data_IF_171225310322
#
_entry.id   IF_171225310322
#
_cell.length_a   1.000
_cell.length_b   1.000
_cell.length_c   1.000
_cell.angle_alpha   90.00
_cell.angle_beta   90.00
_cell.angle_gamma   90.00
#
_symmetry.space_group_name_H-M   'P 1'
#
loop_
_entity.id
_entity.type
_entity.pdbx_description
1 polymer ?
#
# COMPACT_ATOMS: atom_id res chain seq x y z
N UNK A 1 -21.04 -9.02 -11.42
CA UNK A 1 -19.61 -9.68 -11.08
C UNK A 1 -19.46 -11.00 -12.37
N UNK A 2 -18.73 -11.22 -13.27
CA UNK A 2 -18.85 -12.05 -14.35
C UNK A 2 -18.14 -13.35 -13.26
N UNK A 3 -18.32 -14.23 -13.54
CA UNK A 3 -17.62 -15.25 -12.49
C UNK A 3 -16.85 -15.48 -13.31
N UNK A 4 -15.48 -15.82 -12.78
CA UNK A 4 -14.02 -16.42 -12.74
C UNK A 4 -13.36 -15.52 -14.31
N UNK A 5 -13.66 -14.48 -14.72
CA UNK A 5 -13.00 -13.26 -15.97
C UNK A 5 -11.64 -12.70 -15.18
N UNK A 6 -10.68 -13.03 -15.42
CA UNK A 6 -9.73 -11.51 -15.16
C UNK A 6 -9.72 -10.71 -16.25
N UNK A 7 -10.30 -9.67 -16.06
CA UNK A 7 -10.72 -8.39 -16.74
C UNK A 7 -9.42 -7.96 -17.47
N UNK A 8 -8.36 -7.94 -17.11
CA UNK A 8 -6.89 -7.45 -17.45
C UNK A 8 -6.83 -8.18 -18.56
N UNK A 9 -6.51 -9.45 -18.07
CA UNK A 9 -6.42 -10.66 -19.18
C UNK A 9 -7.43 -10.38 -20.45
N UNK A 10 -8.06 -10.67 -20.05
CA UNK A 10 -9.82 -10.91 -20.95
C UNK A 10 -9.50 -9.53 -22.30
N UNK A 11 -9.10 -8.39 -21.61
CA UNK A 11 -9.15 -7.31 -22.23
C UNK A 11 -7.99 -7.31 -23.22
N UNK A 12 -7.12 -7.83 -23.16
CA UNK A 12 -5.35 -8.08 -23.79
C UNK A 12 -5.73 -9.11 -24.88
N UNK A 13 -6.48 -10.53 -24.02
CA UNK A 13 -6.56 -11.34 -25.05
C UNK A 13 -7.98 -10.56 -26.35
N UNK A 14 -8.84 -10.25 -25.84
CA UNK A 14 -9.51 -9.69 -27.05
C UNK A 14 -8.84 -8.46 -28.13
N UNK A 15 -8.63 -7.71 -27.46
CA UNK A 15 -6.97 -6.94 -28.74
C UNK A 15 -6.57 -7.59 -29.72
N UNK A 16 -5.50 -8.33 -28.95
CA UNK A 16 -5.26 -9.38 -29.73
C UNK A 16 -5.90 -10.34 -31.09
N UNK A 17 -6.97 -10.85 -30.72
CA UNK A 17 -8.27 -10.94 -31.55
C UNK A 17 -8.58 -10.50 -32.28
N UNK A 18 -9.23 -9.08 -32.50
CA UNK A 18 -9.39 -7.91 -33.11
C UNK A 18 -8.58 -7.51 -34.32
N UNK A 19 -7.25 -7.68 -33.68
CA UNK A 19 -6.00 -7.50 -34.58
C UNK A 19 -5.44 -8.42 -35.55
N UNK A 20 -5.98 -9.64 -35.25
CA UNK A 20 -5.93 -10.85 -36.51
C UNK A 20 -6.86 -10.80 -36.89
N UNK A 21 -8.30 -10.67 -36.41
CA UNK A 21 -9.38 -10.35 -37.39
C UNK A 21 -9.77 -9.83 -38.83
N UNK A 22 -8.97 -10.34 -40.17
CA UNK A 22 -9.39 -9.39 -41.21
C UNK A 22 -10.10 -8.20 -41.54
N UNK A 23 -11.10 -8.51 -41.00
CA UNK A 23 -12.51 -7.83 -40.67
C UNK A 23 -12.88 -6.98 -39.91
N UNK A 24 -11.73 -6.67 -38.94
CA UNK A 24 -11.92 -5.67 -37.69
C UNK A 24 -12.71 -5.73 -36.66
N UNK A 25 -13.38 -6.78 -36.60
CA UNK A 25 -15.12 -7.22 -36.59
C UNK A 25 -14.72 -8.99 -35.85
N UNK A 26 -15.25 -8.99 -34.64
CA UNK A 26 -15.19 -10.63 -33.99
C UNK A 26 -16.77 -10.50 -33.33
N UNK A 27 -16.91 -12.33 -33.20
CA UNK A 27 -18.42 -12.19 -32.32
C UNK A 27 -17.71 -12.53 -30.93
N UNK A 28 -18.18 -11.38 -30.18
CA UNK A 28 -18.05 -11.61 -28.73
C UNK A 28 -18.57 -12.87 -27.94
N UNK A 29 -19.43 -13.29 -28.60
CA UNK A 29 -19.98 -15.10 -28.01
C UNK A 29 -18.61 -15.47 -28.09
N UNK A 30 -17.97 -16.01 -29.67
CA UNK A 30 -17.39 -16.77 -29.51
C UNK A 30 -16.25 -16.70 -28.62
N UNK A 31 -15.00 -15.25 -28.92
CA UNK A 31 -14.32 -14.73 -28.46
C UNK A 31 -14.22 -14.94 -26.83
N UNK A 32 -15.08 -14.60 -26.19
CA UNK A 32 -15.86 -15.33 -24.76
C UNK A 32 -15.30 -16.45 -24.55
N UNK A 33 -16.15 -17.27 -25.85
CA UNK A 33 -16.25 -19.09 -24.99
C UNK A 33 -14.62 -19.44 -25.28
N UNK A 34 -13.96 -19.02 -26.39
CA UNK A 34 -12.47 -19.38 -27.00
C UNK A 34 -11.58 -19.11 -24.92
N UNK A 35 -11.52 -17.82 -25.00
CA UNK A 35 -10.99 -16.99 -23.81
C UNK A 35 -11.63 -18.38 -22.53
N UNK A 36 -12.64 -18.58 -22.11
CA UNK A 36 -12.69 -19.86 -21.24
C UNK A 36 -12.51 -21.00 -21.38
N UNK A 37 -12.21 -21.60 -22.72
CA UNK A 37 -11.39 -22.27 -22.66
C UNK A 37 -10.17 -22.42 -22.90
N UNK A 38 -9.07 -21.62 -23.12
CA UNK A 38 -8.11 -21.02 -22.59
C UNK A 38 -7.79 -20.64 -21.30
N UNK A 39 -8.70 -20.34 -20.49
CA UNK A 39 -8.65 -19.93 -18.79
C UNK A 39 -9.82 -20.24 -18.20
N UNK A 40 -10.06 -21.32 -17.83
CA UNK A 40 -11.68 -21.82 -17.01
C UNK A 40 -11.95 -21.30 -15.86
N UNK A 41 -12.94 -20.35 -15.73
CA UNK A 41 -13.36 -20.53 -14.36
C UNK A 41 -13.48 -21.53 -13.05
N UNK A 42 -12.42 -20.72 -12.00
CA UNK A 42 -12.68 -21.62 -10.48
C UNK A 42 -13.51 -22.67 -10.74
N UNK A 43 -13.47 -24.29 -10.54
CA UNK A 43 -14.18 -24.96 -10.04
C UNK A 43 -15.08 -25.64 -11.50
N UNK A 44 -14.79 -25.50 -12.57
CA UNK A 44 -14.68 -26.83 -14.05
C UNK A 44 -14.17 -27.17 -13.99
N UNK A 45 -13.60 -28.89 -13.94
CA UNK A 45 -12.61 -29.71 -14.35
C UNK A 45 -11.84 -29.36 -15.60
N UNK A 46 -10.68 -29.00 -15.63
CA UNK A 46 -10.43 -29.30 -17.08
C UNK A 46 -9.85 -30.55 -17.77
N UNK A 47 -11.14 -30.18 -18.79
CA UNK A 47 -11.06 -31.72 -19.79
C UNK A 47 -11.43 -30.82 -21.02
N UNK A 48 -10.98 -32.17 -22.26
CA UNK A 48 -11.48 -31.30 -23.35
C UNK A 48 -13.27 -32.34 -23.97
N UNK A 49 -13.71 -32.57 -22.89
CA UNK A 49 -14.97 -33.64 -22.36
C UNK A 49 -16.52 -32.76 -23.16
N UNK A 50 -17.14 -33.28 -23.95
CA UNK A 50 -18.43 -32.66 -24.81
C UNK A 50 -18.89 -31.97 -23.68
N UNK A 51 -19.12 -32.47 -22.35
CA UNK A 51 -19.49 -32.11 -21.20
C UNK A 51 -19.29 -30.57 -20.64
N UNK A 52 -17.85 -30.56 -20.54
CA UNK A 52 -16.58 -29.23 -20.23
C UNK A 52 -17.43 -27.82 -21.38
N UNK A 53 -17.39 -28.71 -22.92
CA UNK A 53 -17.61 -27.22 -23.57
C UNK A 53 -19.59 -27.04 -23.28
N UNK A 54 -20.25 -28.17 -22.93
CA UNK A 54 -21.41 -27.56 -22.76
C UNK A 54 -21.65 -26.54 -21.56
N UNK A 55 -20.71 -26.91 -20.98
CA UNK A 55 -21.08 -26.03 -19.36
C UNK A 55 -20.24 -24.41 -19.39
N UNK A 56 -18.99 -24.46 -20.43
CA UNK A 56 -18.53 -22.99 -20.72
C UNK A 56 -19.86 -22.23 -21.74
N UNK A 57 -20.15 -22.78 -22.86
CA UNK A 57 -21.39 -22.42 -23.49
C UNK A 57 -22.37 -21.89 -23.07
N UNK A 58 -23.06 -22.57 -21.77
CA UNK A 58 -24.10 -22.07 -20.66
C UNK A 58 -23.54 -20.71 -20.37
N UNK A 59 -22.13 -20.82 -19.61
CA UNK A 59 -21.66 -19.93 -18.83
C UNK A 59 -21.37 -18.70 -19.53
N UNK A 60 -21.03 -18.45 -21.16
CA UNK A 60 -21.08 -17.60 -21.88
C UNK A 60 -22.00 -16.76 -22.11
N UNK A 61 -23.38 -17.97 -22.60
CA UNK A 61 -24.57 -17.36 -22.72
C UNK A 61 -25.50 -16.90 -21.63
N UNK A 62 -25.34 -16.89 -20.33
CA UNK A 62 -25.50 -16.37 -18.95
C UNK A 62 -24.92 -15.06 -18.83
N UNK A 63 -23.56 -14.85 -19.37
CA UNK A 63 -23.06 -13.80 -19.18
C UNK A 63 -22.30 -12.56 -20.02
N UNK A 64 -22.55 -13.17 -21.25
CA UNK A 64 -22.54 -11.82 -22.50
C UNK A 64 -23.05 -10.48 -22.37
N UNK A 65 -24.05 -10.58 -21.79
CA UNK A 65 -24.89 -9.38 -22.11
C UNK A 65 -24.30 -8.92 -20.44
N UNK A 66 -24.21 -8.94 -19.68
CA UNK A 66 -23.50 -8.31 -18.49
C UNK A 66 -22.22 -8.02 -18.88
N UNK A 67 -21.13 -8.85 -20.19
CA UNK A 67 -19.93 -8.33 -20.59
C UNK A 67 -19.59 -7.04 -21.40
N UNK A 68 -21.11 -7.84 -22.45
CA UNK A 68 -21.40 -6.01 -23.53
C UNK A 68 -21.63 -5.07 -22.49
N UNK A 69 -22.25 -4.96 -21.79
CA UNK A 69 -23.05 -3.77 -20.70
C UNK A 69 -21.22 -2.99 -19.90
N UNK A 70 -20.65 -4.31 -19.48
CA UNK A 70 -19.25 -3.41 -18.87
C UNK A 70 -18.09 -3.17 -19.88
N UNK A 71 -18.18 -3.99 -20.83
CA UNK A 71 -17.29 -3.56 -21.66
C UNK A 71 -17.99 -2.23 -22.45
N UNK A 72 -18.75 -1.73 -22.99
CA UNK A 72 -19.43 -0.62 -23.32
C UNK A 72 -19.35 0.41 -22.64
N UNK A 73 -19.99 0.27 -20.75
CA UNK A 73 -19.19 0.95 -19.72
C UNK A 73 -17.69 1.56 -19.94
N UNK A 74 -16.64 0.00 -20.27
CA UNK A 74 -15.12 0.45 -19.69
C UNK A 74 -14.65 1.21 -20.79
N UNK A 75 -14.94 0.36 -21.80
CA UNK A 75 -13.98 0.66 -23.08
C UNK A 75 -14.87 0.97 -24.44
N UNK A 76 -15.31 1.51 -24.14
CA UNK A 76 -16.47 2.39 -25.27
C UNK A 76 -15.23 3.61 -26.16
N UNK A 77 -13.82 3.49 -25.32
CA UNK A 77 -13.23 4.66 -26.35
C UNK A 77 -12.28 3.93 -27.20
N UNK A 78 -12.64 2.27 -27.72
CA UNK A 78 -11.90 2.15 -28.39
C UNK A 78 -12.67 0.70 -29.10
N UNK A 79 -13.74 0.18 -28.67
CA UNK A 79 -15.02 -0.64 -29.02
C UNK A 79 -15.97 -0.48 -28.86
N UNK A 80 -16.68 -1.06 -30.06
CA UNK A 80 -18.45 -0.41 -30.50
C UNK A 80 -18.84 -2.25 -30.43
N UNK A 81 -19.82 -2.31 -29.45
CA UNK A 81 -20.52 -3.26 -29.47
C UNK A 81 -21.78 -3.45 -29.79
N UNK A 82 -22.00 -3.61 -31.04
CA UNK A 82 -23.32 -4.26 -32.15
C UNK A 82 -24.01 -5.06 -31.89
N UNK A 83 -24.81 -5.82 -31.16
CA UNK A 83 -25.66 -6.99 -30.71
C UNK A 83 -24.31 -7.95 -30.09
N UNK A 84 -23.98 -9.23 -30.69
CA UNK A 84 -22.83 -10.12 -30.37
C UNK A 84 -21.73 -9.54 -31.33
N UNK A 85 -21.18 -8.45 -32.24
CA UNK A 85 -20.63 -7.69 -32.97
C UNK A 85 -19.79 -7.28 -32.28
N UNK A 86 -18.43 -7.60 -32.03
CA UNK A 86 -17.23 -6.55 -31.44
C UNK A 86 -16.56 -6.08 -32.65
N UNK A 87 -16.62 -4.63 -32.55
CA UNK A 87 -15.99 -3.92 -33.51
C UNK A 87 -14.57 -3.25 -32.55
N UNK A 88 -13.69 -2.90 -33.18
CA UNK A 88 -12.82 -1.26 -33.20
C UNK A 88 -13.73 -0.39 -34.09
N UNK A 89 -14.10 0.78 -32.61
CA UNK A 89 -14.72 1.83 -33.03
C UNK A 89 -13.55 2.11 -34.28
N UNK A 90 -14.10 3.12 -35.57
CA UNK A 90 -13.53 3.62 -36.54
C UNK A 90 -13.33 5.06 -36.06
N UNK A 91 -13.73 5.22 -34.72
CA UNK A 91 -13.18 6.76 -34.26
C UNK A 91 -12.27 6.86 -32.89
N UNK A 92 -11.39 5.26 -32.43
CA UNK A 92 -10.67 5.26 -31.99
C UNK A 92 -9.34 4.57 -33.29
N UNK A 93 -9.57 4.44 -34.18
CA UNK A 93 -8.54 4.38 -35.33
C UNK A 93 -8.47 5.81 -35.54
N UNK A 94 -7.84 6.33 -34.97
CA UNK A 94 -7.03 8.05 -35.08
C UNK A 94 -8.28 8.93 -34.90
N UNK A 95 -7.91 9.29 -33.04
CA UNK A 95 -7.49 10.57 -32.93
C UNK A 95 -6.08 10.38 -33.26
N UNK A 96 -5.29 10.13 -33.97
CA UNK A 96 -4.04 11.38 -34.45
C UNK A 96 -4.47 12.34 -34.06
N UNK A 97 -4.53 13.23 -33.00
CA UNK A 97 -4.74 14.53 -33.01
C UNK A 97 -4.31 15.30 -34.51
N UNK A 98 -4.92 15.95 -35.35
CA UNK A 98 -3.84 16.76 -36.24
C UNK A 98 -3.54 18.01 -35.30
N UNK A 99 -2.61 17.58 -34.62
CA UNK A 99 -1.95 18.06 -34.17
C UNK A 99 -0.69 17.49 -33.90
N UNK A 100 0.20 16.76 -34.95
CA UNK A 100 1.34 16.24 -34.79
C UNK A 100 2.24 16.66 -33.58
N UNK A 101 2.46 15.82 -32.19
CA UNK A 101 2.89 16.24 -31.26
C UNK A 101 4.16 17.98 -31.52
N UNK A 102 4.68 18.20 -30.96
CA UNK A 102 5.83 19.53 -31.14
C UNK A 102 6.91 18.37 -31.13
N UNK A 103 6.75 17.40 -30.66
CA UNK A 103 8.31 16.29 -31.04
C UNK A 103 7.56 15.58 -32.12
N UNK A 104 6.61 15.05 -32.63
CA UNK A 104 6.52 14.13 -33.95
C UNK A 104 7.00 15.55 -35.39
N UNK A 105 6.94 16.61 -35.22
CA UNK A 105 6.95 17.56 -36.20
C UNK A 105 8.18 17.85 -36.80
N UNK A 106 9.30 17.23 -35.21
CA UNK A 106 10.65 17.27 -35.16
C UNK A 106 11.40 16.39 -35.55
N UNK A 107 10.48 14.87 -35.85
CA UNK A 107 11.85 14.02 -35.96
C UNK A 107 11.78 13.70 -37.02
N UNK A 108 13.12 13.36 -37.17
CA UNK A 108 13.46 12.53 -38.91
C UNK A 108 12.13 10.78 -38.88
N UNK A 109 12.52 10.42 -40.04
CA UNK A 109 11.77 8.96 -40.22
C UNK A 109 12.14 7.86 -39.24
N UNK A 110 13.49 7.86 -39.60
CA UNK A 110 14.60 6.66 -38.66
C UNK A 110 14.36 7.41 -37.31
N UNK A 111 14.17 8.50 -36.67
CA UNK A 111 13.32 8.66 -35.14
C UNK A 111 12.59 8.02 -35.16
N UNK A 112 11.07 8.39 -35.55
CA UNK A 112 9.75 7.55 -36.06
C UNK A 112 9.94 6.54 -35.56
N UNK A 113 10.41 5.70 -36.24
CA UNK A 113 10.67 4.07 -36.05
C UNK A 113 11.19 3.60 -34.51
N UNK A 114 12.21 4.44 -33.88
CA UNK A 114 11.98 3.94 -32.83
C UNK A 114 11.08 4.04 -31.39
N UNK A 115 10.26 4.57 -31.84
CA UNK A 115 8.77 4.43 -31.12
C UNK A 115 8.36 3.39 -31.73
N UNK A 116 8.27 2.40 -32.23
CA UNK A 116 7.82 1.26 -32.98
C UNK A 116 8.28 -0.12 -32.56
N UNK A 117 9.45 0.16 -31.75
CA UNK A 117 10.52 -0.81 -31.57
C UNK A 117 9.79 -1.54 -29.75
N UNK A 118 10.14 -2.68 -29.91
CA UNK A 118 9.50 -3.48 -28.79
C UNK A 118 10.99 -3.91 -28.08
N UNK A 119 11.37 -4.30 -26.73
CA UNK A 119 12.05 -4.59 -26.02
C UNK A 119 13.26 -5.64 -26.22
N UNK A 120 12.88 -6.50 -26.85
CA UNK A 120 13.26 -7.65 -27.17
C UNK A 120 14.50 -7.08 -28.39
N UNK A 121 14.28 -5.95 -29.33
CA UNK A 121 15.09 -5.62 -30.25
C UNK A 121 15.90 -4.77 -30.02
N UNK A 122 16.17 -4.08 -28.46
CA UNK A 122 16.81 -3.17 -27.77
C UNK A 122 18.31 -3.92 -27.13
N UNK A 123 19.35 -3.73 -28.79
CA UNK A 123 20.51 -4.13 -28.17
C UNK A 123 21.52 -2.85 -27.34
N UNK A 124 22.55 -3.06 -27.01
CA UNK A 124 23.24 -1.84 -26.25
C UNK A 124 23.67 -0.84 -27.16
N UNK A 125 23.78 -1.45 -28.63
CA UNK A 125 24.19 0.19 -29.53
C UNK A 125 23.13 0.85 -29.79
N UNK A 126 21.70 0.20 -29.73
CA UNK A 126 20.41 0.83 -29.88
C UNK A 126 19.96 1.69 -28.78
N UNK A 127 20.36 1.05 -28.07
CA UNK A 127 20.06 1.43 -26.86
C UNK A 127 20.85 2.89 -26.06
N UNK A 128 22.41 3.15 -26.75
CA UNK A 128 22.85 4.84 -26.69
C UNK A 128 22.71 5.02 -27.51
N UNK A 129 21.67 4.87 -28.81
CA UNK A 129 21.11 5.86 -29.83
C UNK A 129 19.81 6.18 -28.90
N UNK A 130 19.12 5.48 -28.37
CA UNK A 130 17.64 6.17 -27.19
C UNK A 130 17.96 6.62 -26.29
N UNK A 131 19.59 6.42 -25.38
CA UNK A 131 19.52 7.55 -24.49
C UNK A 131 19.79 8.91 -25.05
N UNK A 132 20.49 8.81 -26.49
CA UNK A 132 21.06 10.34 -26.81
C UNK A 132 19.80 10.98 -27.58
N UNK A 133 18.65 10.35 -28.10
CA UNK A 133 17.57 10.46 -28.80
C UNK A 133 16.25 11.66 -27.67
N UNK A 134 16.51 10.23 -26.51
CA UNK A 134 16.07 10.57 -25.36
C UNK A 134 16.56 12.17 -24.77
N UNK A 135 17.65 12.29 -24.42
CA UNK A 135 17.92 13.59 -24.28
C UNK A 135 17.98 14.71 -25.10
N UNK A 136 18.13 14.73 -25.98
CA UNK A 136 18.20 15.76 -26.93
C UNK A 136 16.94 16.09 -27.46
N UNK A 137 15.99 15.20 -27.86
CA UNK A 137 14.86 15.50 -28.37
C UNK A 137 13.51 15.28 -27.48
N UNK A 138 13.18 13.87 -27.10
CA UNK A 138 12.39 13.22 -26.22
C UNK A 138 11.80 14.46 -24.66
N UNK A 139 13.16 14.40 -24.14
CA UNK A 139 12.93 15.06 -22.89
C UNK A 139 12.45 16.86 -23.12
N UNK A 140 12.83 17.24 -23.78
CA UNK A 140 12.67 18.46 -24.20
C UNK A 140 11.05 18.70 -25.07
N UNK A 141 10.78 18.19 -25.81
CA UNK A 141 9.80 18.14 -26.84
C UNK A 141 8.55 17.35 -26.33
N UNK A 142 8.70 16.03 -26.04
CA UNK A 142 7.46 15.39 -25.75
C UNK A 142 6.71 15.14 -24.76
N UNK A 143 5.80 14.94 -24.82
CA UNK A 143 4.52 14.77 -23.70
C UNK A 143 5.31 13.37 -22.80
N UNK A 144 4.17 13.78 -22.04
CA UNK A 144 4.48 12.59 -20.91
C UNK A 144 4.35 11.25 -21.29
N UNK A 145 3.35 10.86 -21.95
CA UNK A 145 3.06 9.54 -22.81
C UNK A 145 4.48 9.50 -23.61
N UNK A 146 5.04 10.04 -24.29
CA UNK A 146 6.32 9.73 -25.49
C UNK A 146 7.31 9.60 -24.70
N UNK A 147 7.57 10.24 -23.19
CA UNK A 147 8.74 10.42 -22.82
C UNK A 147 8.89 9.13 -21.78
N UNK A 148 7.67 8.67 -21.23
CA UNK A 148 7.44 7.09 -21.01
C UNK A 148 7.64 6.36 -21.69
N UNK A 149 7.25 6.27 -22.51
CA UNK A 149 7.44 4.96 -23.80
C UNK A 149 9.06 4.86 -24.22
N UNK A 150 9.81 5.96 -24.71
CA UNK A 150 11.35 5.82 -24.85
C UNK A 150 11.80 5.36 -23.14
N UNK A 151 11.66 5.87 -22.47
CA UNK A 151 12.00 5.86 -21.31
C UNK A 151 12.17 4.10 -21.08
N UNK A 152 10.88 3.81 -20.91
CA UNK A 152 10.75 2.18 -20.78
C UNK A 152 11.53 1.17 -21.52
N UNK A 153 11.89 1.64 -23.03
CA UNK A 153 12.81 1.00 -23.60
C UNK A 153 13.89 0.85 -23.21
N UNK A 154 14.47 2.09 -22.60
CA UNK A 154 15.54 2.38 -22.23
C UNK A 154 16.06 1.12 -20.79
N UNK A 155 15.05 1.95 -20.01
CA UNK A 155 15.22 1.04 -18.93
C UNK A 155 14.94 -0.89 -18.76
N UNK A 156 13.70 -1.03 -19.29
CA UNK A 156 13.64 -2.23 -19.49
C UNK A 156 14.34 -3.68 -20.12
N UNK A 157 14.96 -2.58 -21.18
CA UNK A 157 16.41 -3.46 -22.14
C UNK A 157 17.32 -3.73 -20.95
N UNK A 158 17.48 -2.80 -20.11
CA UNK A 158 18.78 -2.82 -19.07
C UNK A 158 19.01 -3.87 -18.21
N UNK A 159 18.10 -4.36 -18.37
CA UNK A 159 18.10 -5.34 -16.82
C UNK A 159 19.11 -6.85 -16.84
N UNK A 160 19.98 -6.68 -18.11
CA UNK A 160 20.77 -7.68 -19.18
C UNK A 160 22.15 -7.39 -19.01
N UNK A 161 22.25 -5.71 -18.60
CA UNK A 161 23.88 -5.52 -19.41
C UNK A 161 24.50 -4.75 -17.98
N UNK A 162 25.47 -5.29 -17.41
CA UNK A 162 26.30 -4.79 -16.76
C UNK A 162 27.62 -4.39 -17.02
N UNK A 163 27.67 -3.25 -17.97
CA UNK A 163 28.70 -2.29 -18.18
C UNK A 163 28.04 -0.90 -18.10
N UNK A 164 29.30 -0.19 -17.25
CA UNK A 164 29.50 0.99 -17.29
C UNK A 164 28.50 2.38 -16.68
N UNK A 165 28.91 2.90 -15.87
CA UNK A 165 28.91 4.52 -15.91
C UNK A 165 27.96 5.25 -16.33
N UNK A 166 26.63 4.97 -16.54
CA UNK A 166 25.28 6.15 -17.45
C UNK A 166 24.56 5.74 -15.89
N UNK A 167 24.35 6.82 -15.65
CA UNK A 167 22.65 6.84 -14.96
C UNK A 167 21.62 6.90 -14.84
N UNK A 168 21.54 5.64 -15.04
CA UNK A 168 20.32 4.63 -15.25
C UNK A 168 19.55 4.62 -14.23
N UNK A 169 19.96 4.97 -13.10
CA UNK A 169 18.92 5.50 -11.80
C UNK A 169 18.39 6.54 -11.90
N UNK A 170 18.41 7.50 -12.79
CA UNK A 170 17.93 8.96 -12.89
C UNK A 170 16.64 8.39 -14.25
N UNK A 171 16.76 7.55 -15.18
CA UNK A 171 16.15 7.04 -16.07
C UNK A 171 14.49 5.98 -15.10
N UNK A 172 15.22 5.43 -14.25
CA UNK A 172 14.05 4.45 -13.23
C UNK A 172 13.37 5.67 -12.77
N UNK A 173 14.33 6.52 -12.18
CA UNK A 173 13.56 7.42 -11.36
C UNK A 173 12.61 8.24 -11.95
N UNK A 174 13.06 8.78 -13.50
CA UNK A 174 11.83 9.34 -14.74
C UNK A 174 10.47 8.71 -14.93
N UNK A 175 11.25 7.33 -15.25
CA UNK A 175 9.94 6.40 -15.49
C UNK A 175 9.22 6.11 -14.20
N UNK A 176 9.38 6.37 -13.18
CA UNK A 176 8.46 6.05 -11.91
C UNK A 176 7.64 7.25 -11.82
N UNK A 177 8.15 8.28 -11.90
CA UNK A 177 7.46 9.50 -11.79
C UNK A 177 6.29 10.23 -12.88
N UNK A 178 6.91 10.12 -14.64
CA UNK A 178 6.17 10.60 -15.02
C UNK A 178 4.73 8.98 -15.21
N UNK A 179 5.12 7.83 -14.83
CA UNK A 179 4.39 6.60 -15.01
C UNK A 179 3.30 6.81 -13.46
N UNK A 180 3.60 7.23 -12.79
CA UNK A 180 2.99 7.84 -11.48
C UNK A 180 1.95 9.25 -11.87
N UNK A 181 1.88 9.97 -12.39
CA UNK A 181 1.46 10.81 -12.99
C UNK A 181 0.38 11.27 -13.84
N UNK A 182 0.88 9.49 -14.80
CA UNK A 182 0.02 9.32 -15.71
C UNK A 182 -0.93 7.99 -14.86
N UNK A 183 -0.68 7.77 -13.42
CA UNK A 183 -1.44 6.87 -13.28
C UNK A 183 -1.41 5.18 -13.69
N UNK A 184 -0.06 5.09 -13.86
CA UNK A 184 -0.21 3.78 -14.63
C UNK A 184 0.53 2.88 -13.81
N UNK A 185 -0.99 1.58 -14.04
CA UNK A 185 -0.05 0.05 -12.77
C UNK A 185 1.39 -0.11 -13.03
N UNK A 186 1.99 -0.69 -12.22
CA UNK A 186 3.08 -1.09 -12.33
C UNK A 186 4.82 -0.22 -12.33
N UNK A 187 4.10 1.23 -12.25
CA UNK A 187 5.41 2.11 -12.32
C UNK A 187 6.19 2.17 -11.19
N UNK A 188 6.00 1.97 -10.15
CA UNK A 188 6.48 1.53 -8.74
C UNK A 188 7.85 0.50 -9.12
N UNK A 189 7.70 -0.19 -9.63
CA UNK A 189 8.55 -0.98 -10.11
C UNK A 189 10.31 -0.46 -10.42
N UNK A 190 10.13 0.84 -11.05
CA UNK A 190 11.28 1.35 -11.74
C UNK A 190 11.68 1.75 -10.41
N UNK A 191 11.22 2.56 -9.61
CA UNK A 191 11.66 3.00 -8.56
C UNK A 191 12.20 1.88 -7.29
N UNK A 192 11.38 0.78 -7.25
CA UNK A 192 11.74 -0.31 -6.38
C UNK A 192 13.12 -0.71 -7.17
N UNK A 193 13.46 -0.75 -8.47
CA UNK A 193 14.43 -1.15 -8.64
C UNK A 193 15.60 -0.73 -8.69
N UNK A 194 15.67 0.57 -8.95
CA UNK A 194 16.79 2.08 -8.17
C UNK A 194 16.76 2.13 -6.87
N UNK A 195 16.21 1.34 -5.94
CA UNK A 195 15.79 1.27 -4.46
C UNK A 195 17.29 -0.09 -4.32
N UNK A 196 17.28 -1.29 -5.02
CA UNK A 196 17.64 -2.43 -5.45
C UNK A 196 19.14 -1.97 -5.90
N UNK A 197 19.68 -1.30 -6.79
CA UNK A 197 20.74 -0.68 -7.02
C UNK A 197 21.62 -0.21 -6.18
N UNK A 198 20.85 1.25 -5.19
CA UNK A 198 21.43 1.81 -4.45
C UNK A 198 21.74 0.38 -2.77
N UNK A 199 20.73 -0.32 -3.20
CA UNK A 199 21.36 -0.91 -1.97
C UNK A 199 22.38 -2.02 -2.34
N UNK A 200 22.68 -2.78 -3.46
CA UNK A 200 23.87 -3.54 -3.83
C UNK A 200 24.98 -2.84 -4.10
N UNK A 201 24.98 -1.49 -3.81
CA UNK A 201 26.18 -0.32 -4.10
C UNK A 201 26.52 -0.62 -2.07
N UNK A 202 25.58 -1.03 -1.37
CA UNK A 202 25.52 -0.23 -0.09
C UNK A 202 24.84 1.22 0.65
N UNK A 203 24.59 1.79 -0.40
CA UNK A 203 24.04 3.14 -0.39
C UNK A 203 22.47 2.86 -0.22
N UNK A 204 22.91 3.01 1.45
CA UNK A 204 21.53 2.09 2.49
C UNK A 204 20.56 3.50 2.35
N UNK A 205 20.65 4.68 2.57
CA UNK A 205 20.01 6.28 3.04
C UNK A 205 19.38 6.02 1.24
N UNK A 206 19.96 6.32 0.26
CA UNK A 206 19.51 6.46 -1.18
C UNK A 206 18.33 5.03 -1.51
N UNK A 207 18.42 4.23 -0.93
CA UNK A 207 18.13 2.75 -1.12
C UNK A 207 16.68 3.28 -0.61
N UNK A 208 16.39 3.69 0.64
CA UNK A 208 15.32 3.93 1.73
C UNK A 208 14.58 4.73 1.37
N UNK A 209 15.26 6.30 0.35
CA UNK A 209 14.31 7.05 -0.45
C UNK A 209 13.75 7.05 -1.54
N UNK A 210 14.39 5.79 -2.16
CA UNK A 210 13.60 4.95 -3.81
C UNK A 210 13.08 4.25 -3.09
N UNK A 211 12.92 3.53 -2.46
CA UNK A 211 11.69 3.17 -1.65
C UNK A 211 10.48 3.25 -1.03
N UNK A 212 10.76 4.77 -0.51
CA UNK A 212 9.52 6.22 -0.31
C UNK A 212 8.92 6.19 -1.70
N UNK A 213 9.77 6.74 -2.61
CA UNK A 213 9.55 6.48 -3.74
C UNK A 213 8.21 5.80 -4.18
N UNK A 214 9.06 4.50 -4.75
CA UNK A 214 8.19 3.76 -5.28
C UNK A 214 6.83 3.24 -3.83
N UNK A 215 6.94 3.46 -3.04
CA UNK A 215 5.90 3.06 -1.83
C UNK A 215 4.56 4.42 -2.64
N UNK A 216 4.94 5.97 -2.74
CA UNK A 216 4.19 7.07 -3.18
C UNK A 216 3.59 6.49 -4.13
N UNK A 217 4.40 5.96 -5.36
CA UNK A 217 3.66 5.92 -6.60
C UNK A 217 2.78 4.44 -6.42
N UNK A 218 3.16 3.65 -6.08
CA UNK A 218 1.97 2.29 -5.84
C UNK A 218 0.56 3.00 -5.44
N UNK A 219 0.66 3.77 -4.28
CA UNK A 219 -0.24 4.48 -3.59
C UNK A 219 -1.26 5.04 -4.41
N UNK A 220 -0.55 6.19 -5.39
CA UNK A 220 -1.19 6.84 -6.17
C UNK A 220 -1.65 6.07 -7.58
N UNK A 221 -0.75 5.30 -8.02
CA UNK A 221 -1.42 4.12 -9.13
C UNK A 221 -2.76 2.77 -8.15
N UNK A 222 -2.94 2.94 -7.09
CA UNK A 222 -3.79 2.21 -6.41
C UNK A 222 -3.22 0.59 -6.75
N UNK A 223 -2.25 0.82 -6.40
CA UNK A 223 -1.41 -0.74 -6.17
C UNK A 223 -2.37 -1.73 -5.07
N UNK A 224 -2.09 -3.15 -4.76
CA UNK A 224 -2.19 -3.80 -3.65
C UNK A 224 -1.42 -3.67 -2.19
N UNK A 225 -2.42 -3.68 -1.54
CA UNK A 225 -1.77 -3.30 -0.28
C UNK A 225 -0.41 -4.37 0.16
N UNK A 226 -0.57 -5.42 -0.26
CA UNK A 226 0.43 -6.77 -0.37
C UNK A 226 1.67 -5.78 -0.87
N UNK A 227 1.55 -5.24 -1.97
CA UNK A 227 2.90 -3.97 -2.78
C UNK A 227 3.09 -3.54 -1.86
N UNK A 228 2.87 -2.76 -1.46
CA UNK A 228 2.73 -1.34 -0.26
C UNK A 228 3.58 -1.76 0.81
N UNK A 229 3.15 -3.23 1.33
CA UNK A 229 4.00 -3.61 2.55
C UNK A 229 5.02 -4.36 2.68
N UNK A 230 5.28 -4.89 1.43
CA UNK A 230 6.74 -4.85 0.87
C UNK A 230 7.23 -4.35 0.32
N UNK A 231 7.26 -3.33 0.07
CA UNK A 231 8.02 -1.84 -0.26
C UNK A 231 8.56 -1.37 0.80
N UNK A 232 7.26 -1.11 1.95
CA UNK A 232 7.80 -0.47 3.11
C UNK A 232 8.14 -1.44 3.84
N UNK A 233 8.56 -2.62 3.99
CA UNK A 233 9.48 -3.64 4.76
C UNK A 233 10.88 -3.52 4.41
N UNK A 234 10.80 -2.90 2.53
CA UNK A 234 12.11 -3.18 2.14
C UNK A 234 13.07 -1.80 2.34
N UNK A 235 11.93 -0.23 2.98
CA UNK A 235 12.30 0.69 2.97
C UNK A 235 12.99 0.61 4.30
N UNK A 236 12.28 0.14 5.67
CA UNK A 236 12.84 -0.06 6.70
C UNK A 236 13.81 -0.80 6.83
N UNK A 237 13.95 -1.97 6.10
CA UNK A 237 15.38 -2.60 6.45
C UNK A 237 16.22 -1.39 5.63
N UNK A 238 16.16 -0.71 5.11
CA UNK A 238 17.29 0.29 4.71
C UNK A 238 17.60 1.36 5.56
N UNK A 239 16.44 1.85 6.14
CA UNK A 239 16.73 2.90 7.57
C UNK A 239 17.51 2.64 8.48
N UNK A 240 17.29 1.09 8.68
CA UNK A 240 18.07 0.28 10.07
C UNK A 240 19.81 0.37 9.52
N UNK A 241 19.93 -0.49 8.50
CA UNK A 241 21.09 -0.27 7.66
C UNK A 241 22.00 0.56 8.02
N UNK A 242 21.17 2.40 7.35
CA UNK A 242 21.90 3.43 7.65
C UNK A 242 21.99 4.13 8.70
N UNK A 243 21.53 3.08 9.92
CA UNK A 243 21.53 3.62 11.28
C UNK A 243 20.69 5.32 11.28
N UNK A 244 19.25 5.31 10.81
CA UNK A 244 18.22 6.23 10.94
C UNK A 244 17.30 5.57 11.47
N UNK A 245 17.12 5.63 12.95
CA UNK A 245 16.73 5.15 13.73
C UNK A 245 14.74 5.75 13.56
N UNK A 246 14.91 6.93 13.08
CA UNK A 246 13.67 7.43 13.61
C UNK A 246 13.36 6.97 12.44
N UNK A 247 13.27 7.46 10.87
CA UNK A 247 13.03 6.40 9.86
C UNK A 247 12.71 5.04 10.01
N UNK A 248 13.42 4.69 10.39
CA UNK A 248 13.76 2.68 10.59
C UNK A 248 12.41 2.92 11.37
N UNK A 249 11.88 3.53 12.49
CA UNK A 249 10.70 3.18 13.93
C UNK A 249 9.53 3.53 13.20
N UNK A 250 9.75 5.32 11.70
CA UNK A 250 8.35 5.63 11.42
C UNK A 250 8.02 4.34 10.05
N UNK A 251 8.72 4.00 9.12
CA UNK A 251 8.58 2.62 8.48
C UNK A 251 7.99 0.91 9.24
N UNK A 252 8.53 0.93 10.55
CA UNK A 252 8.06 -0.21 11.13
C UNK A 252 6.95 0.29 11.59
N UNK A 253 5.98 1.41 11.97
CA UNK A 253 4.97 1.68 12.37
C UNK A 253 3.89 1.51 11.05
N UNK A 254 3.93 2.17 9.99
CA UNK A 254 3.36 1.82 8.54
C UNK A 254 3.46 0.17 8.37
N UNK A 255 4.49 -0.26 8.26
CA UNK A 255 4.47 -1.81 8.11
C UNK A 255 3.50 -2.63 9.36
N UNK A 256 3.22 -2.28 10.23
CA UNK A 256 2.27 -2.71 10.91
C UNK A 256 0.66 -2.15 10.79
N UNK A 257 0.51 -1.04 10.14
CA UNK A 257 -0.84 -0.32 9.99
C UNK A 257 -0.86 -1.02 8.81
N UNK A 258 0.09 -1.49 7.90
CA UNK A 258 -0.41 -2.17 6.55
C UNK A 258 -0.72 -3.85 6.87
N UNK A 259 0.40 -4.30 7.68
CA UNK A 259 -0.15 -5.67 7.99
C UNK A 259 -1.70 -5.97 8.87
N UNK A 260 -2.15 -4.84 8.71
CA UNK A 260 -3.55 -5.28 9.64
C UNK A 260 -4.46 -5.03 8.92
N UNK A 261 -4.40 -4.16 8.01
CA UNK A 261 -5.10 -4.42 6.53
C UNK A 261 -5.18 -5.84 5.87
N UNK A 262 -3.72 -6.06 5.53
CA UNK A 262 -3.62 -6.99 4.44
C UNK A 262 -4.15 -8.63 5.00
N UNK A 263 -3.69 -8.69 6.53
CA UNK A 263 -4.41 -10.03 7.52
C UNK A 263 -5.98 -9.94 7.39
N UNK A 264 -6.65 -8.90 7.27
CA UNK A 264 -8.13 -8.81 7.42
C UNK A 264 -8.86 -9.42 8.59
N UNK A 265 -8.06 -10.25 9.46
CA UNK A 265 -8.64 -10.75 10.70
C UNK A 265 -8.70 -10.10 11.86
N UNK A 266 -10.19 -10.11 12.18
CA UNK A 266 -10.60 -8.98 13.20
C UNK A 266 -10.34 -9.16 14.32
N UNK A 267 -9.25 -10.12 15.14
CA UNK A 267 -8.83 -10.54 15.89
C UNK A 267 -7.09 -9.54 16.29
N UNK A 268 -6.92 -9.82 15.02
CA UNK A 268 -4.93 -8.61 15.04
C UNK A 268 -5.54 -7.52 14.43
N UNK A 269 -6.47 -7.16 13.87
CA UNK A 269 -6.95 -5.75 13.80
C UNK A 269 -7.52 -5.12 14.90
N UNK A 270 -7.63 -5.86 16.00
CA UNK A 270 -8.15 -5.11 17.39
C UNK A 270 -6.62 -5.39 18.59
N UNK A 271 -5.97 -6.18 18.39
CA UNK A 271 -4.83 -6.46 18.97
C UNK A 271 -3.35 -4.94 18.31
N UNK A 272 -3.40 -5.00 17.60
CA UNK A 272 -2.76 -4.15 16.54
C UNK A 272 -2.80 -2.92 16.50
N UNK A 273 -4.65 -2.44 16.99
CA UNK A 273 -5.08 -1.18 17.00
C UNK A 273 -4.64 -0.58 18.75
N UNK A 274 -5.03 -1.56 19.49
CA UNK A 274 -4.49 -1.04 20.86
C UNK A 274 -3.16 -0.64 21.11
N UNK A 275 -2.32 -2.00 20.36
CA UNK A 275 -0.76 -1.31 21.00
C UNK A 275 -0.57 0.14 19.96
N UNK A 276 -1.09 0.35 18.80
CA UNK A 276 -0.97 1.41 17.68
C UNK A 276 -1.24 2.68 18.62
N UNK A 277 -2.53 2.87 19.39
CA UNK A 277 -3.16 3.71 20.40
C UNK A 277 -2.51 3.85 21.60
N UNK A 278 -1.79 2.63 21.90
CA UNK A 278 -0.79 2.98 23.50
C UNK A 278 0.56 3.05 23.33
N UNK A 279 1.20 3.13 22.42
CA UNK A 279 3.12 2.44 22.31
C UNK A 279 3.17 2.54 20.97
N UNK A 280 2.22 3.05 19.80
CA UNK A 280 2.94 2.95 18.56
C UNK A 280 3.79 1.51 17.87
N UNK A 281 3.25 0.07 18.49
CA UNK A 281 3.94 -0.80 18.70
C UNK A 281 5.05 -0.43 19.40
N UNK A 282 5.15 -0.02 20.39
CA UNK A 282 6.14 -0.09 21.25
C UNK A 282 7.35 0.76 21.00
N UNK A 283 6.84 1.98 19.75
CA UNK A 283 8.17 2.56 19.23
C UNK A 283 8.42 4.22 20.18
N UNK A 284 7.08 4.51 20.60
CA UNK A 284 6.77 5.86 21.37
C UNK A 284 6.46 5.61 22.55
N UNK A 285 7.70 5.83 23.75
CA UNK A 285 7.44 5.54 25.12
C UNK A 285 6.93 6.55 25.79
N UNK A 286 7.14 7.93 24.74
CA UNK A 286 6.41 9.24 25.46
C UNK A 286 4.54 8.59 25.58
N UNK A 287 4.54 8.11 24.45
CA UNK A 287 2.75 7.73 24.29
C UNK A 287 2.57 7.34 25.52
N UNK A 288 3.20 5.77 25.84
CA UNK A 288 2.74 5.15 26.95
C UNK A 288 3.07 5.90 28.30
N UNK A 289 3.79 6.29 28.64
CA UNK A 289 4.01 7.45 29.49
C UNK A 289 2.63 8.17 29.86
N UNK A 290 2.11 9.13 29.11
CA UNK A 290 0.92 9.58 28.59
C UNK A 290 -0.46 8.55 29.26
N UNK A 291 -0.27 7.25 28.54
CA UNK A 291 -1.51 6.74 28.69
C UNK A 291 -1.47 6.16 30.19
N UNK A 292 -0.42 6.03 30.80
CA UNK A 292 -0.24 5.43 32.10
C UNK A 292 -0.23 6.42 32.89
N UNK A 293 0.01 8.10 32.58
CA UNK A 293 -0.81 8.94 33.76
C UNK A 293 -2.35 9.58 33.62
N UNK A 294 -2.64 9.42 32.48
CA UNK A 294 -4.37 9.47 32.21
C UNK A 294 -4.92 7.83 33.20
N UNK A 295 -4.42 6.92 33.01
CA UNK A 295 -4.85 5.98 33.83
C UNK A 295 -4.84 5.91 35.45
N UNK A 296 -3.63 6.54 35.80
CA UNK A 296 -3.48 7.04 37.02
C UNK A 296 -4.52 8.70 37.93
N UNK A 297 -4.45 9.84 36.87
CA UNK A 297 -5.75 10.46 36.82
C UNK A 297 -7.08 10.48 36.63
N UNK A 298 -7.14 9.39 36.35
CA UNK A 298 -8.43 8.47 36.08
C UNK A 298 -9.14 7.91 37.52
N UNK A 299 -8.41 6.78 37.89
CA UNK A 299 -8.48 6.37 38.81
C UNK A 299 -8.43 6.99 40.21
N UNK A 300 -7.67 8.21 40.46
CA UNK A 300 -7.77 8.78 41.28
C UNK A 300 -8.95 10.10 41.04
N UNK A 301 -9.74 10.37 40.23
CA UNK A 301 -10.85 10.55 40.18
C UNK A 301 -11.89 9.72 40.12
N UNK A 302 -12.24 8.21 39.65
CA UNK A 302 -13.05 7.60 40.45
C UNK A 302 -13.07 7.11 41.90
N UNK A 303 -11.36 7.37 42.87
CA UNK A 303 -11.80 6.83 43.92
C UNK A 303 -11.89 8.38 44.69
N UNK A 304 -11.84 9.44 43.98
CA UNK A 304 -12.35 10.59 44.81
C UNK A 304 -13.97 10.78 44.98
N UNK A 305 -15.04 10.22 43.61
CA UNK A 305 -16.03 10.19 44.19
C UNK A 305 -16.73 8.76 44.48
N UNK A 306 -15.90 7.76 44.18
CA UNK A 306 -15.99 6.04 44.96
C UNK A 306 -15.93 6.26 46.29
N UNK A 307 -14.81 6.26 47.20
CA UNK A 307 -14.27 6.59 48.18
C UNK A 307 -12.53 6.10 48.61
N UNK A 308 -12.12 6.82 49.79
CA UNK A 308 -11.16 5.95 50.16
C UNK A 308 -10.90 5.99 51.37
N UNK A 309 -10.45 4.80 52.06
CA UNK A 309 -10.44 5.24 53.83
C UNK A 309 -9.15 4.76 54.25
N UNK A 310 -8.72 6.37 55.02
CA UNK A 310 -7.34 6.04 55.69
C UNK A 310 -7.42 5.46 56.88
N UNK A 311 -6.43 4.91 57.13
CA UNK A 311 -6.02 3.99 58.29
C UNK A 311 -6.59 4.64 59.37
N UNK A 312 -7.38 3.98 60.20
CA UNK A 312 -7.77 5.01 61.61
C UNK A 312 -8.94 5.95 61.55
N UNK A 313 -9.36 6.07 60.00
CA UNK A 313 -9.94 7.37 60.25
C UNK A 313 -11.44 6.77 59.04
N UNK A 314 -12.97 7.29 58.97
CA UNK A 314 -13.85 6.93 57.64
C UNK A 314 -13.56 7.42 56.90
N UNK A 315 -14.46 6.52 56.08
CA UNK A 315 -14.28 6.70 54.77
C UNK A 315 -14.35 8.46 53.74
N UNK A 316 -13.32 8.60 53.31
CA UNK A 316 -13.41 10.44 52.41
C UNK A 316 -13.89 10.24 51.17
N UNK A 317 -14.66 10.69 50.33
CA UNK A 317 -14.98 11.42 49.20
C UNK A 317 -14.83 13.02 48.87
N UNK A 318 -15.58 12.75 47.21
CA UNK A 318 -16.22 14.32 47.10
C UNK A 318 -17.17 15.05 48.05
N UNK A 319 -18.34 13.75 48.34
CA UNK A 319 -19.99 14.54 48.62
C UNK A 319 -19.63 14.43 50.26
N UNK A 320 -18.72 13.48 50.49
CA UNK A 320 -18.99 13.11 52.38
C UNK A 320 -17.40 14.49 53.04
N UNK A 321 -16.69 14.59 52.42
CA UNK A 321 -15.35 15.56 52.90
C UNK A 321 -15.90 17.06 52.89
N UNK A 322 -16.67 17.78 53.90
CA UNK A 322 -17.11 19.04 53.56
C UNK A 322 -15.88 19.71 53.11
N UNK A 323 -16.14 21.15 52.79
CA UNK A 323 -15.15 21.93 52.16
C UNK A 323 -13.81 21.53 51.72
N UNK A 324 -13.20 20.44 52.72
CA UNK A 324 -11.91 19.99 51.60
C UNK A 324 -11.82 19.01 50.38
N UNK A 325 -12.28 19.43 49.42
CA UNK A 325 -11.90 18.84 48.27
C UNK A 325 -10.74 18.67 47.67
N UNK A 326 -10.10 19.36 47.91
CA UNK A 326 -8.93 19.28 47.62
C UNK A 326 -7.97 18.55 48.22
N UNK A 327 -8.01 18.01 49.71
CA UNK A 327 -7.38 16.95 50.20
C UNK A 327 -7.84 15.90 50.05
N UNK A 328 -9.10 15.05 49.84
CA UNK A 328 -9.74 14.11 48.91
C UNK A 328 -9.21 14.15 47.48
N UNK A 329 -9.05 14.82 46.74
CA UNK A 329 -8.25 15.14 45.60
C UNK A 329 -6.39 14.39 45.71
N UNK A 330 -6.04 14.82 46.55
CA UNK A 330 -4.18 14.59 46.72
C UNK A 330 -4.43 13.12 47.55
N UNK A 331 -5.58 12.96 48.35
CA UNK A 331 -5.32 11.23 48.87
C UNK A 331 -5.14 10.72 48.07
N UNK A 332 -6.27 10.58 46.99
CA UNK A 332 -6.56 9.96 45.76
C UNK A 332 -5.69 10.24 44.86
N UNK A 333 -5.03 11.21 44.15
CA UNK A 333 -4.16 11.08 43.91
C UNK A 333 -2.83 9.95 44.36
N UNK A 334 -2.90 10.26 45.75
CA UNK A 334 -1.38 9.08 46.09
C UNK A 334 -1.63 7.90 45.84
N UNK A 335 -3.12 7.81 46.89
CA UNK A 335 -3.51 6.33 46.89
C UNK A 335 -3.64 5.89 45.18
N UNK A 336 -3.75 6.15 44.44
CA UNK A 336 -3.85 5.74 42.87
C UNK A 336 -2.31 5.91 42.26
N UNK A 337 -1.51 6.60 42.41
CA UNK A 337 0.10 6.60 42.41
C UNK A 337 0.75 5.11 42.93
N UNK A 338 0.80 5.23 44.27
CA UNK A 338 0.99 3.96 45.13
C UNK A 338 0.53 2.84 44.94
N UNK A 339 -0.62 2.25 44.38
CA UNK A 339 -1.71 1.00 43.91
C UNK A 339 -0.66 1.09 42.11
N UNK A 340 -0.81 2.07 40.98
CA UNK A 340 -0.26 1.97 40.36
C UNK A 340 1.17 1.10 40.46
N UNK A 341 1.95 1.68 41.32
CA UNK A 341 3.14 1.71 41.34
C UNK A 341 3.17 -0.12 42.13
N UNK A 342 2.51 -0.19 42.00
CA UNK A 342 2.24 -1.33 43.45
C UNK A 342 3.02 -1.55 45.05
N UNK A 343 3.37 -0.28 45.19
CA UNK A 343 4.14 -0.05 46.38
C UNK A 343 3.15 -0.12 47.59
N UNK A 344 1.88 0.25 47.61
CA UNK A 344 1.02 -0.44 48.60
C UNK A 344 1.56 -0.10 50.01
N UNK A 345 1.72 0.89 50.02
CA UNK A 345 2.32 1.14 52.03
C UNK A 345 0.80 0.88 53.02
N UNK A 346 -0.37 0.87 52.72
CA UNK A 346 -1.30 0.64 53.60
C UNK A 346 -2.29 1.27 54.50
N UNK A 347 -1.73 2.47 54.01
CA UNK A 347 -2.44 3.88 54.70
C UNK A 347 -3.26 4.19 54.00
N UNK A 348 -3.60 3.72 53.39
CA UNK A 348 -5.22 3.73 52.15
C UNK A 348 -5.65 2.94 51.98
N UNK A 349 -6.88 2.31 52.51
CA UNK A 349 -7.78 1.28 51.39
C UNK A 349 -9.22 1.63 50.66
N UNK A 350 -9.74 1.01 49.65
CA UNK A 350 -10.85 1.20 48.86
C UNK A 350 -11.83 0.59 49.64
N UNK A 351 -12.68 1.87 49.86
CA UNK A 351 -14.10 2.29 50.97
C UNK A 351 -14.82 0.94 50.28
N UNK A 352 -15.17 0.93 49.16
CA UNK A 352 -16.61 -0.20 48.39
C UNK A 352 -15.63 -0.97 48.01
N UNK A 353 -16.72 -1.75 47.33
CA UNK A 353 -16.42 -2.93 46.27
C UNK A 353 -16.41 -2.50 44.64
N UNK A 354 -16.96 -0.89 45.08
CA UNK A 354 -16.79 -0.58 43.37
C UNK A 354 -15.01 -0.20 43.29
N UNK A 355 -15.15 0.49 44.44
CA UNK A 355 -13.41 1.24 44.90
C UNK A 355 -11.94 0.25 44.67
N UNK A 356 -12.65 -0.99 44.80
CA UNK A 356 -11.75 -1.84 44.99
C UNK A 356 -11.40 -2.87 43.52
N UNK A 357 -12.63 -2.87 42.81
CA UNK A 357 -12.41 -3.40 41.49
C UNK A 357 -11.96 -2.48 41.04
N UNK A 358 -11.98 -0.94 40.93
CA UNK A 358 -10.61 -0.06 40.36
C UNK A 358 -9.19 -0.37 40.38
N UNK A 359 -9.42 -0.58 42.03
CA UNK A 359 -7.84 -0.56 42.41
C UNK A 359 -7.56 -2.17 41.98
N UNK A 360 -7.96 -2.99 42.02
CA UNK A 360 -7.67 -4.27 40.78
C UNK A 360 -7.22 -3.67 39.24
N UNK A 361 -8.01 -3.30 38.59
CA UNK A 361 -7.58 -2.81 37.44
C UNK A 361 -6.77 -1.61 37.32
N UNK A 362 -6.43 -0.89 38.15
CA UNK A 362 -5.44 -0.24 38.05
C UNK A 362 -4.19 -0.87 38.41
N UNK A 363 -3.95 -1.85 39.49
CA UNK A 363 -2.78 -2.58 39.70
C UNK A 363 -2.32 -3.27 38.83
N UNK A 364 -3.25 -4.29 38.05
CA UNK A 364 -2.89 -4.82 36.79
C UNK A 364 -2.79 -3.84 35.28
N UNK A 365 -3.48 -2.71 35.20
CA UNK A 365 -2.81 -1.81 34.14
C UNK A 365 -1.48 -1.28 34.81
N UNK A 366 -1.25 -0.90 36.10
CA UNK A 366 0.13 -0.26 36.38
C UNK A 366 1.49 -1.47 35.82
N UNK A 367 1.24 -2.97 36.47
CA UNK A 367 2.24 -4.17 35.35
C UNK A 367 2.29 -3.66 34.07
N UNK A 368 1.06 -3.89 33.19
CA UNK A 368 0.50 -4.10 31.60
C UNK A 368 1.50 -2.54 31.19
N UNK A 369 1.56 -1.61 31.67
CA UNK A 369 2.04 -0.14 31.77
C UNK A 369 3.57 -0.24 31.86
N UNK A 370 4.00 -0.13 32.87
CA UNK A 370 5.46 -0.16 32.90
C UNK A 370 6.08 -1.40 32.42
N UNK A 371 5.52 -2.32 32.09
CA UNK A 371 6.31 -3.90 31.38
C UNK A 371 5.97 -3.00 29.78
N UNK A 372 5.09 -2.24 29.35
CA UNK A 372 5.26 -1.52 27.56
C UNK A 372 6.25 -0.58 28.01
N UNK A 373 6.58 0.45 29.13
CA UNK A 373 7.32 1.35 28.69
C UNK A 373 8.56 1.01 28.65
N UNK A 374 8.49 -0.05 29.26
CA UNK A 374 10.17 -0.80 29.70
C UNK A 374 10.93 -1.21 28.19
N UNK A 375 9.81 -2.04 27.69
CA UNK A 375 10.20 -2.66 25.82
C UNK A 375 10.18 -1.03 25.32
N UNK A 376 9.20 -0.18 25.46
CA UNK A 376 9.22 0.95 24.26
C UNK A 376 10.65 1.66 24.91
N UNK A 377 11.52 1.80 25.49
CA UNK A 377 12.40 1.74 25.79
C UNK A 377 13.90 1.62 25.60
N UNK A 378 13.35 0.41 25.87
CA UNK A 378 14.85 -0.78 24.75
C UNK A 378 14.66 -0.92 23.49
N UNK A 379 13.50 -0.87 22.94
CA UNK A 379 13.33 -0.67 21.82
C UNK A 379 14.20 0.85 20.97
N UNK A 380 13.49 1.90 21.45
CA UNK A 380 13.87 3.10 21.20
C UNK A 380 15.11 3.81 21.67
N UNK A 381 15.90 3.04 22.54
CA UNK A 381 17.43 3.66 22.45
C UNK A 381 18.38 2.48 22.94
N UNK A 382 17.84 0.89 22.96
CA UNK A 382 18.91 0.06 22.92
C UNK A 382 19.61 -0.54 21.61
N UNK A 383 18.68 -0.02 20.18
CA UNK A 383 19.23 -0.38 19.13
C UNK A 383 20.40 0.12 18.30
#
# INVERSE_FOLDING_TARGET
MIRGLDYSNFIQYLKTQLEESSREEVNGVEVFFDYYLDYPPDGLDEGDSDFFREEIDRLVQAQIFYLNNMLSENESTWLTIDDDKWKLNPSAVEKKSDDQSELFKRLAVEEKALFELSMLEVDESLRKKLVGFYNQKVKKYGGDKEKLLIIKLIVDSYQYAVSDNCNYVDYMSAAGEIGGQLEEKGCYKYYEQAGKYYRNKYEHEESAKQFGLAIDAAKTCKEDNDVILCLTKNMRIQYELCGDEDGAATAFVHENDLKALVDGRIRIKIVLSILRVLSDYCQNPKKVAFWAFILILLSALLYGFSGITPSGSCAQTFFTSGKNLFRVFFDSIYFSIVTFTTLGYGDFSPSNDFSRFVANIEALGGLFFTSLFLVSIVRKYGR
#
